data_IF_873943077072
#
_entry.id   IF_873943077072
#
_cell.length_a   1.000
_cell.length_b   1.000
_cell.length_c   1.000
_cell.angle_alpha   90.00
_cell.angle_beta   90.00
_cell.angle_gamma   90.00
#
_symmetry.space_group_name_H-M   'P 1'
#
loop_
_entity.id
_entity.type
_entity.pdbx_description
1 polymer ?
#
# COMPACT_ATOMS: atom_id res chain seq x y z
N UNK A 1 14.88 -24.84 10.26
CA UNK A 1 13.65 -24.82 10.90
C UNK A 1 12.62 -25.38 11.48
N UNK A 2 11.73 -25.90 12.66
CA UNK A 2 10.99 -26.74 13.12
C UNK A 2 9.70 -26.83 12.85
N UNK A 3 9.31 -25.94 12.17
CA UNK A 3 7.77 -26.18 10.96
C UNK A 3 8.60 -27.10 9.81
N UNK A 4 9.63 -26.48 9.09
CA UNK A 4 9.60 -27.31 8.28
C UNK A 4 10.18 -28.80 7.90
N UNK A 5 10.42 -29.09 9.55
CA UNK A 5 10.65 -30.01 9.45
C UNK A 5 9.14 -31.78 9.54
N UNK A 6 8.25 -30.64 10.22
CA UNK A 6 6.84 -31.05 10.45
C UNK A 6 6.43 -31.03 9.06
N UNK A 7 6.20 -30.20 8.19
CA UNK A 7 5.38 -30.39 6.65
C UNK A 7 6.33 -31.55 5.91
N UNK A 8 7.25 -31.78 6.43
CA UNK A 8 8.54 -32.56 5.37
C UNK A 8 8.54 -33.74 5.94
N UNK A 9 8.25 -34.04 7.09
CA UNK A 9 7.93 -35.25 7.55
C UNK A 9 6.67 -35.53 7.51
N UNK A 10 5.65 -35.33 7.19
CA UNK A 10 4.47 -35.27 6.95
C UNK A 10 3.93 -35.83 5.21
N UNK A 11 5.27 -35.19 4.61
CA UNK A 11 5.45 -35.61 3.26
C UNK A 11 5.88 -37.44 2.83
N UNK A 12 7.12 -37.09 3.55
CA UNK A 12 7.59 -38.48 3.49
C UNK A 12 6.56 -39.55 3.98
N UNK A 13 5.85 -39.27 5.34
CA UNK A 13 4.96 -39.96 5.63
C UNK A 13 3.56 -40.70 4.49
N UNK A 14 3.22 -39.78 4.17
CA UNK A 14 2.18 -39.22 3.11
C UNK A 14 2.79 -40.59 1.99
N UNK A 15 4.27 -40.42 1.41
CA UNK A 15 4.91 -41.31 0.53
C UNK A 15 5.42 -42.58 1.00
N UNK A 16 5.53 -42.84 2.18
CA UNK A 16 5.82 -44.06 2.61
C UNK A 16 4.88 -44.69 3.15
N UNK A 17 3.92 -44.16 3.46
CA UNK A 17 2.53 -45.41 3.36
C UNK A 17 1.70 -45.34 2.33
N UNK A 18 1.83 -44.72 1.37
CA UNK A 18 1.41 -44.38 -0.36
C UNK A 18 -0.06 -44.01 -0.26
N UNK A 19 -0.48 -42.70 0.64
CA UNK A 19 -1.32 -42.43 1.01
C UNK A 19 -1.89 -40.85 0.38
N UNK A 20 -1.01 -40.99 -1.03
CA UNK A 20 -1.31 -39.97 -2.06
C UNK A 20 -2.58 -39.86 -2.62
N UNK A 21 -3.40 -40.59 -2.65
CA UNK A 21 -4.71 -41.05 -3.37
C UNK A 21 -5.84 -40.14 -1.87
N UNK A 22 -5.30 -39.91 -1.09
CA UNK A 22 -6.03 -39.41 0.34
C UNK A 22 -5.79 -38.00 0.03
N UNK A 23 -5.36 -37.21 -0.33
CA UNK A 23 -4.84 -36.36 -0.51
C UNK A 23 -6.00 -35.54 -1.55
N UNK A 24 -6.37 -36.36 -1.96
CA UNK A 24 -7.58 -36.27 -2.87
C UNK A 24 -8.98 -36.18 -2.55
N UNK A 25 -8.91 -36.87 -1.30
CA UNK A 25 -10.10 -37.37 -0.66
C UNK A 25 -11.25 -36.01 0.09
N UNK A 26 -12.35 -35.63 -0.33
CA UNK A 26 -12.88 -34.79 0.42
C UNK A 26 -12.74 -35.02 2.24
N UNK A 27 -13.00 -36.09 2.78
CA UNK A 27 -12.88 -36.23 3.83
C UNK A 27 -11.20 -35.48 4.46
N UNK A 28 -10.41 -35.45 4.07
CA UNK A 28 -9.07 -34.75 4.80
C UNK A 28 -8.56 -33.17 4.06
N UNK A 29 -9.62 -33.23 3.30
CA UNK A 29 -9.03 -31.86 2.40
C UNK A 29 -9.88 -30.43 2.94
N UNK A 30 -8.89 -29.68 3.20
CA UNK A 30 -9.33 -28.59 4.64
C UNK A 30 -9.23 -27.70 3.67
N UNK A 31 -10.29 -27.13 3.31
CA UNK A 31 -9.96 -25.55 1.83
C UNK A 31 -10.81 -24.88 2.15
N UNK A 32 -10.63 -23.78 1.95
CA UNK A 32 -11.50 -22.02 1.47
C UNK A 32 -12.32 -22.18 0.56
N UNK A 33 -11.87 -23.14 -0.43
CA UNK A 33 -12.88 -23.37 -1.65
C UNK A 33 -13.07 -24.44 -2.08
N UNK A 34 -14.01 -24.21 -3.50
CA UNK A 34 -14.16 -25.50 -4.35
C UNK A 34 -15.42 -26.37 -4.06
N UNK A 35 -15.76 -27.54 -4.16
CA UNK A 35 -16.86 -28.07 -3.77
C UNK A 35 -16.72 -28.76 -2.57
N UNK A 36 -15.89 -28.85 -2.01
CA UNK A 36 -15.16 -29.47 -0.45
C UNK A 36 -15.13 -28.53 0.95
N UNK A 37 -15.66 -26.77 0.67
CA UNK A 37 -15.11 -26.34 1.43
C UNK A 37 -15.18 -26.16 2.68
N UNK A 38 -14.56 -26.29 3.51
CA UNK A 38 -14.58 -26.70 5.17
C UNK A 38 -14.76 -25.37 5.68
N UNK A 39 -13.90 -24.00 5.06
CA UNK A 39 -14.06 -22.78 6.54
C UNK A 39 -14.30 -21.76 5.50
N UNK A 40 -14.62 -20.72 6.17
CA UNK A 40 -14.65 -19.70 5.20
C UNK A 40 -13.00 -18.84 5.71
N UNK A 41 -12.75 -17.96 4.51
CA UNK A 41 -11.29 -16.99 4.47
C UNK A 41 -11.54 -15.83 4.44
N UNK A 42 -11.55 -14.99 5.38
CA UNK A 42 -11.89 -13.28 4.97
C UNK A 42 -10.30 -12.62 5.15
N UNK A 43 -10.31 -11.20 4.59
CA UNK A 43 -9.48 -10.26 4.92
C UNK A 43 -10.50 -9.23 5.22
N UNK A 44 -9.79 -8.50 6.34
CA UNK A 44 -11.16 -7.48 7.10
C UNK A 44 -9.69 -6.47 7.66
N UNK A 45 -9.14 -5.32 6.87
CA UNK A 45 -8.22 -4.33 7.70
C UNK A 45 -8.63 -3.85 8.06
N UNK A 46 -7.70 -3.40 9.66
CA UNK A 46 -8.41 -2.73 10.66
C UNK A 46 -8.57 -0.87 10.25
N UNK A 47 -9.27 -0.30 10.51
CA UNK A 47 -9.66 1.01 10.44
C UNK A 47 -9.48 1.58 12.10
N UNK A 48 -9.22 1.19 12.69
CA UNK A 48 -9.22 1.50 13.76
C UNK A 48 -7.84 2.48 14.28
N UNK A 49 -8.28 4.11 14.70
CA UNK A 49 -7.52 4.77 15.70
C UNK A 49 -7.00 4.47 17.00
N UNK A 50 -6.23 4.33 17.24
CA UNK A 50 -5.71 4.07 18.47
C UNK A 50 -5.46 5.22 19.21
N UNK A 51 -5.53 4.81 20.50
CA UNK A 51 -5.91 5.70 21.68
C UNK A 51 -7.37 5.75 21.87
N UNK A 52 -7.60 7.40 22.42
CA UNK A 52 -9.18 7.62 23.01
C UNK A 52 -10.20 6.99 21.95
N UNK A 53 -10.03 7.18 20.74
CA UNK A 53 -11.21 6.75 19.36
C UNK A 53 -11.37 5.47 19.32
N UNK A 54 -10.02 4.54 20.10
CA UNK A 54 -10.15 2.99 19.59
C UNK A 54 -11.79 2.24 19.72
N UNK A 55 -12.73 2.38 20.90
CA UNK A 55 -13.70 2.05 20.48
C UNK A 55 -14.63 2.53 19.99
N UNK A 56 -14.79 3.86 19.45
CA UNK A 56 -15.56 4.54 18.84
C UNK A 56 -15.24 4.03 17.11
N UNK A 57 -14.07 4.22 16.89
CA UNK A 57 -13.27 3.66 15.56
C UNK A 57 -14.19 2.27 15.44
N UNK A 58 -13.90 1.67 15.81
CA UNK A 58 -14.20 0.09 15.62
C UNK A 58 -15.82 0.24 15.44
N UNK A 59 -16.93 0.56 16.34
CA UNK A 59 -18.48 0.28 16.28
C UNK A 59 -19.09 1.54 14.93
N UNK A 60 -17.98 2.91 14.75
CA UNK A 60 -19.00 3.53 13.72
C UNK A 60 -17.87 4.21 12.50
N UNK A 61 -16.89 3.54 12.66
CA UNK A 61 -15.37 3.86 11.27
C UNK A 61 -16.49 2.66 10.30
N UNK A 62 -17.00 2.26 8.93
CA UNK A 62 -17.70 1.36 8.17
C UNK A 62 -16.62 0.50 7.77
N UNK A 63 -16.37 -1.09 8.08
CA UNK A 63 -15.45 -1.83 7.97
C UNK A 63 -15.61 -2.44 6.50
N UNK A 64 -14.51 -2.77 6.01
CA UNK A 64 -14.40 -3.76 4.86
C UNK A 64 -14.63 -5.22 4.97
N UNK A 65 -15.12 -6.06 4.20
CA UNK A 65 -15.04 -7.33 4.71
C UNK A 65 -14.79 -8.04 3.26
N UNK A 66 -13.37 -8.59 2.74
CA UNK A 66 -13.30 -9.37 1.99
C UNK A 66 -13.00 -10.65 2.08
N UNK A 67 -14.25 -11.40 1.29
CA UNK A 67 -14.32 -13.02 1.29
C UNK A 67 -13.58 -13.75 0.65
N UNK A 68 -13.05 -14.99 0.35
CA UNK A 68 -12.88 -15.29 -0.97
C UNK A 68 -13.77 -15.59 -1.90
N UNK A 69 -15.32 -16.06 -1.64
CA UNK A 69 -16.39 -16.00 -2.40
C UNK A 69 -17.24 -15.00 -1.35
N UNK A 70 -18.59 -15.66 -2.24
CA UNK A 70 -19.62 -14.64 -1.16
C UNK A 70 -20.32 -15.34 -0.46
N UNK A 71 -20.16 -16.39 -0.17
CA UNK A 71 -20.32 -17.20 1.36
C UNK A 71 -19.59 -16.85 2.67
N UNK A 72 -18.42 -16.66 2.29
CA UNK A 72 -17.30 -15.70 3.23
C UNK A 72 -17.87 -14.65 3.36
N UNK A 73 -17.84 -14.08 2.33
CA UNK A 73 -18.26 -12.07 2.64
C UNK A 73 -19.20 -11.64 3.33
N UNK A 74 -20.20 -12.65 2.75
CA UNK A 74 -22.01 -13.06 3.87
C UNK A 74 -21.43 -13.17 5.44
N UNK A 75 -20.94 -14.79 5.28
CA UNK A 75 -21.24 -14.62 6.86
C UNK A 75 -19.88 -13.47 7.53
N UNK A 76 -19.03 -13.44 7.19
CA UNK A 76 -18.35 -12.16 7.61
C UNK A 76 -18.97 -10.84 7.99
N UNK A 77 -19.75 -10.40 6.96
CA UNK A 77 -20.26 -9.11 7.44
C UNK A 77 -21.68 -9.24 8.40
N UNK A 78 -21.79 -10.45 8.46
CA UNK A 78 -22.78 -10.97 9.96
C UNK A 78 -21.95 -10.94 10.92
N UNK A 79 -20.97 -11.69 11.06
CA UNK A 79 -20.00 -11.41 12.30
C UNK A 79 -19.80 -10.12 12.51
N UNK A 80 -18.82 -9.44 11.76
CA UNK A 80 -18.86 -7.65 11.77
C UNK A 80 -20.37 -6.82 12.10
N UNK A 81 -21.41 -7.03 11.99
CA UNK A 81 -22.50 -6.11 11.54
C UNK A 81 -23.11 -6.19 13.61
N UNK A 82 -22.27 -6.89 13.98
CA UNK A 82 -22.35 -7.42 16.02
C UNK A 82 -22.15 -6.44 16.57
N UNK A 83 -21.54 -5.49 16.14
CA UNK A 83 -20.77 -4.71 16.90
C UNK A 83 -20.40 -3.21 15.88
N UNK A 84 -19.70 -3.05 14.15
CA UNK A 84 -19.91 -2.48 13.64
C UNK A 84 -21.44 -1.65 13.46
N UNK A 85 -21.76 -0.44 13.95
CA UNK A 85 -22.62 -0.32 13.80
C UNK A 85 -22.90 0.91 12.27
N UNK A 86 -21.96 1.05 11.87
CA UNK A 86 -21.75 1.99 10.53
C UNK A 86 -21.61 1.24 9.76
N UNK A 87 -22.04 -0.41 9.86
CA UNK A 87 -22.86 -0.92 9.00
C UNK A 87 -21.25 -1.77 7.62
N UNK A 88 -20.92 -2.85 7.99
CA UNK A 88 -19.97 -3.52 7.29
C UNK A 88 -20.44 -3.79 5.36
N UNK A 89 -19.52 -3.39 4.35
CA UNK A 89 -19.46 -3.35 3.22
C UNK A 89 -18.82 -4.48 2.90
N UNK A 90 -19.53 -5.77 2.30
CA UNK A 90 -18.74 -6.97 2.26
C UNK A 90 -18.63 -7.33 0.67
N UNK A 91 -17.44 -7.79 0.31
CA UNK A 91 -17.19 -7.93 -1.45
C UNK A 91 -16.71 -9.36 -1.48
N UNK A 92 -16.55 -9.76 -2.18
CA UNK A 92 -15.70 -11.18 -2.95
C UNK A 92 -14.89 -11.33 -3.55
N UNK A 93 -13.83 -10.02 -2.88
CA UNK A 93 -12.32 -10.46 -3.06
C UNK A 93 -11.85 -9.59 -2.06
N UNK A 94 -10.71 -10.55 -0.92
CA UNK A 94 -9.75 -10.13 0.14
C UNK A 94 -8.85 -9.19 -0.46
N UNK A 95 -8.40 -9.32 -2.09
CA UNK A 95 -7.36 -8.53 -2.67
C UNK A 95 -7.83 -7.27 -3.20
N UNK A 96 -9.26 -6.86 -3.16
CA UNK A 96 -10.19 -5.77 -3.40
C UNK A 96 -9.96 -4.87 -2.02
N UNK A 97 -10.24 -5.68 -0.65
CA UNK A 97 -10.20 -5.17 0.24
C UNK A 97 -9.17 -4.68 0.80
N UNK A 98 -7.39 -5.73 0.72
CA UNK A 98 -6.18 -5.29 0.70
C UNK A 98 -6.20 -3.60 0.40
N UNK A 99 -6.28 -3.53 -1.29
CA UNK A 99 -5.69 -2.57 -1.88
C UNK A 99 -6.66 -1.60 -1.38
N UNK A 100 -8.07 -1.92 -1.30
CA UNK A 100 -8.92 -0.01 -0.57
C UNK A 100 -8.02 0.16 1.09
N UNK A 101 -7.33 -0.95 1.23
CA UNK A 101 -6.44 -0.02 2.93
C UNK A 101 -5.14 0.73 2.53
N UNK A 102 -4.44 -0.22 1.58
CA UNK A 102 -3.77 0.57 0.90
C UNK A 102 -4.15 1.85 0.53
N UNK A 103 -4.93 1.97 -0.28
CA UNK A 103 -5.33 3.55 -0.83
C UNK A 103 -6.05 4.30 -0.04
N UNK A 104 -6.90 3.79 0.89
CA UNK A 104 -7.26 4.62 2.48
C UNK A 104 -5.64 5.54 3.13
N UNK A 105 -4.70 5.00 3.04
CA UNK A 105 -3.76 5.20 4.36
C UNK A 105 -2.89 6.03 3.04
N UNK A 106 -2.50 5.95 1.57
CA UNK A 106 -1.64 6.71 1.46
C UNK A 106 -2.26 8.12 0.46
N UNK A 107 -3.44 7.35 0.02
CA UNK A 107 -4.61 9.04 -0.28
C UNK A 107 -4.89 10.11 0.64
N UNK A 108 -5.11 9.52 1.68
CA UNK A 108 -5.71 10.39 2.78
C UNK A 108 -4.93 11.00 4.05
N UNK A 109 -3.20 10.03 4.35
CA UNK A 109 -2.16 10.07 4.65
C UNK A 109 -0.87 10.81 3.85
N UNK A 110 -0.58 10.02 3.69
CA UNK A 110 0.92 9.30 3.18
C UNK A 110 1.51 10.29 2.04
N UNK A 111 0.21 10.11 1.07
CA UNK A 111 0.63 10.74 -0.29
C UNK A 111 0.13 12.15 -0.13
N UNK A 112 -0.31 12.84 0.62
CA UNK A 112 -0.93 14.01 1.18
C UNK A 112 0.07 14.78 1.81
N UNK A 113 0.96 14.00 3.26
CA UNK A 113 1.88 14.38 3.76
C UNK A 113 3.64 14.82 2.85
N UNK A 114 3.76 13.68 2.15
CA UNK A 114 4.66 13.93 1.18
C UNK A 114 4.57 14.72 -0.14
N UNK A 115 3.45 15.74 -0.24
CA UNK A 115 2.75 16.71 -0.79
C UNK A 115 3.00 17.92 0.14
N UNK A 116 2.88 17.98 1.10
CA UNK A 116 3.45 18.46 2.38
C UNK A 116 4.64 18.98 2.56
N UNK A 117 5.33 17.71 2.53
CA UNK A 117 6.76 18.02 2.67
C UNK A 117 7.66 18.59 1.85
N UNK A 118 7.12 18.42 0.50
CA UNK A 118 7.28 19.28 -1.09
C UNK A 118 7.36 20.79 -1.04
N UNK A 119 5.90 21.21 -0.46
CA UNK A 119 5.68 22.71 -0.36
C UNK A 119 6.45 23.27 0.28
N UNK A 120 6.75 22.64 1.80
CA UNK A 120 7.58 22.99 3.25
C UNK A 120 9.19 23.50 2.39
N UNK A 121 9.48 22.24 2.01
CA UNK A 121 10.90 22.82 1.08
C UNK A 121 10.84 24.09 0.31
N UNK A 122 9.60 23.82 -0.50
CA UNK A 122 9.68 24.93 -1.80
C UNK A 122 9.95 26.31 -1.09
N UNK A 123 8.75 26.26 0.09
CA UNK A 123 8.80 27.49 0.86
C UNK A 123 9.82 28.04 1.36
N UNK A 124 10.65 26.83 2.26
CA UNK A 124 11.92 26.85 3.16
C UNK A 124 13.06 27.70 2.44
N UNK A 125 13.47 26.68 0.79
CA UNK A 125 13.66 27.47 -0.36
C UNK A 125 13.94 29.03 -0.77
N UNK A 126 12.40 29.52 -1.24
CA UNK A 126 12.29 30.45 -1.38
C UNK A 126 12.37 31.47 -0.42
N UNK A 127 12.51 31.44 0.82
CA UNK A 127 12.27 32.35 1.94
C UNK A 127 11.04 33.08 2.33
N UNK A 128 10.32 32.28 1.62
CA UNK A 128 9.08 32.84 1.37
C UNK A 128 7.97 32.41 2.86
N UNK A 129 8.57 32.07 4.33
CA UNK A 129 8.02 31.96 5.16
C UNK A 129 8.08 30.67 5.50
N UNK A 130 6.94 30.25 6.54
CA UNK A 130 6.70 29.63 7.45
C UNK A 130 5.17 28.70 6.57
N UNK A 131 5.86 27.47 6.37
CA UNK A 131 4.37 26.36 6.27
C UNK A 131 2.73 26.73 6.95
N UNK A 132 3.05 26.36 8.27
CA UNK A 132 2.46 26.57 8.82
C UNK A 132 0.92 27.60 8.42
N UNK A 133 1.52 29.19 8.06
CA UNK A 133 1.23 29.97 7.42
C UNK A 133 0.30 29.47 6.41
N UNK A 134 0.51 29.35 5.18
CA UNK A 134 0.45 28.91 3.98
C UNK A 134 -0.78 27.85 4.33
N UNK A 135 -0.55 26.74 4.47
CA UNK A 135 -1.65 25.73 4.88
C UNK A 135 -2.38 26.54 6.01
N UNK A 136 -2.28 27.15 6.79
CA UNK A 136 -3.86 27.85 7.22
C UNK A 136 -4.34 28.60 6.12
N UNK A 137 -4.01 29.25 5.17
CA UNK A 137 -4.79 29.88 4.30
C UNK A 137 -5.60 29.03 3.27
N UNK A 138 -4.56 28.22 2.72
CA UNK A 138 -4.84 27.00 1.45
C UNK A 138 -6.27 25.80 2.71
N UNK A 139 -6.39 26.05 3.90
CA UNK A 139 -7.30 25.23 4.59
C UNK A 139 -8.70 26.21 4.53
N UNK A 140 -8.81 27.16 4.30
CA UNK A 140 -9.71 28.11 4.53
C UNK A 140 -10.98 27.66 4.11
N UNK A 141 -10.67 27.20 2.66
CA UNK A 141 -11.54 26.80 1.67
C UNK A 141 -12.76 25.71 2.76
N UNK A 142 -11.95 25.18 2.98
CA UNK A 142 -12.62 23.77 3.89
C UNK A 142 -13.20 22.92 3.29
N UNK A 143 -13.32 22.71 2.33
CA UNK A 143 -13.84 21.47 1.33
C UNK A 143 -11.78 20.65 0.37
N UNK A 144 -10.77 21.00 0.96
CA UNK A 144 -9.55 20.62 1.04
C UNK A 144 -9.07 20.49 2.34
N UNK A 145 -8.07 19.73 2.30
CA UNK A 145 -7.62 19.30 3.50
C UNK A 145 -5.94 19.68 3.18
N UNK A 146 -4.84 20.27 3.27
CA UNK A 146 -3.55 19.99 2.97
C UNK A 146 -3.52 19.98 5.16
N UNK A 147 -2.62 18.76 4.65
CA UNK A 147 -1.88 18.04 5.83
C UNK A 147 -0.56 18.71 6.85
N UNK A 148 -0.30 19.05 8.22
CA UNK A 148 1.26 19.45 8.80
C UNK A 148 2.14 18.77 8.11
N UNK A 149 2.85 19.83 7.85
CA UNK A 149 4.41 19.47 7.12
C UNK A 149 5.09 18.65 8.13
N UNK A 150 6.25 17.98 8.43
CA UNK A 150 7.03 17.95 9.59
C UNK A 150 8.21 17.10 9.19
N UNK A 151 9.07 16.49 9.92
CA UNK A 151 10.61 15.83 9.85
C UNK A 151 10.31 15.11 9.14
N UNK A 152 9.29 13.68 9.46
CA UNK A 152 8.82 12.61 9.18
C UNK A 152 7.11 12.00 9.71
N UNK A 153 6.71 11.69 8.89
CA UNK A 153 5.68 10.78 9.38
C UNK A 153 5.66 9.63 10.09
N UNK A 154 5.64 9.86 11.34
CA UNK A 154 5.41 8.63 12.34
C UNK A 154 4.44 7.78 12.12
N UNK A 155 4.65 6.14 12.75
CA UNK A 155 3.52 5.75 12.89
C UNK A 155 3.82 4.09 11.60
N UNK A 156 3.59 2.95 11.28
CA UNK A 156 3.72 1.87 10.94
C UNK A 156 3.06 1.73 9.49
N UNK A 157 2.22 2.43 9.44
CA UNK A 157 0.84 2.16 8.16
C UNK A 157 0.90 3.25 6.86
N UNK A 158 1.52 4.01 7.04
CA UNK A 158 1.94 5.51 5.75
C UNK A 158 3.08 5.25 5.41
N UNK A 159 4.53 5.48 5.78
CA UNK A 159 5.80 4.78 4.87
C UNK A 159 5.78 3.12 3.95
N UNK A 160 4.86 2.33 4.69
CA UNK A 160 5.03 1.00 4.29
C UNK A 160 3.93 0.92 2.80
N UNK A 161 2.55 1.69 3.12
CA UNK A 161 1.86 2.52 2.08
C UNK A 161 2.07 2.36 0.61
N UNK A 162 2.95 3.36 0.46
CA UNK A 162 3.83 3.66 -0.44
C UNK A 162 4.48 2.63 -1.24
N UNK A 163 5.04 1.74 -1.03
CA UNK A 163 6.23 0.72 -1.36
C UNK A 163 5.43 0.01 -1.95
N UNK A 164 4.20 -0.69 -0.70
CA UNK A 164 2.78 -1.31 -1.58
C UNK A 164 2.25 -1.34 -2.28
N UNK A 165 1.85 0.23 -2.86
CA UNK A 165 1.62 0.69 -4.46
C UNK A 165 2.49 0.21 -5.36
N UNK A 166 3.97 0.66 -5.17
CA UNK A 166 5.09 0.54 -5.71
C UNK A 166 5.20 -0.87 -6.08
N UNK A 167 5.27 -1.50 -5.26
CA UNK A 167 5.44 -3.23 -5.22
C UNK A 167 4.43 -3.79 -6.51
N UNK A 168 3.22 -3.44 -6.37
CA UNK A 168 2.11 -4.04 -6.86
C UNK A 168 2.04 -3.82 -8.65
N UNK A 169 2.45 -2.62 -8.73
CA UNK A 169 2.83 -1.77 -10.17
C UNK A 169 4.53 -2.82 -10.64
N UNK A 170 4.91 -2.89 -10.18
CA UNK A 170 6.21 -3.82 -10.35
C UNK A 170 5.81 -5.25 -10.84
N UNK A 171 5.06 -5.68 -9.75
CA UNK A 171 4.84 -7.05 -9.65
C UNK A 171 3.80 -7.50 -11.13
N UNK A 172 2.82 -6.44 -11.44
CA UNK A 172 2.57 -6.24 -12.67
C UNK A 172 2.70 -6.15 -14.23
N UNK A 173 4.12 -5.38 -13.49
CA UNK A 173 5.16 -5.62 -15.22
C UNK A 173 6.07 -6.74 -15.28
N UNK A 174 6.59 -7.42 -13.77
CA UNK A 174 7.40 -8.45 -14.11
C UNK A 174 7.04 -9.56 -14.86
N UNK A 175 7.89 -10.16 -15.90
CA UNK A 175 7.74 -11.52 -16.41
C UNK A 175 6.93 -12.48 -15.53
N UNK A 176 7.41 -13.05 -14.37
CA UNK A 176 6.85 -13.73 -13.39
C UNK A 176 6.31 -13.78 -12.45
N UNK A 177 5.30 -12.39 -12.72
CA UNK A 177 4.05 -12.08 -11.58
C UNK A 177 2.96 -11.58 -12.13
N UNK A 178 3.36 -11.04 -13.38
CA UNK A 178 2.16 -10.18 -14.04
C UNK A 178 0.83 -10.78 -14.48
N UNK A 179 1.17 -11.80 -15.18
CA UNK A 179 -0.13 -12.83 -15.06
C UNK A 179 -1.48 -13.11 -13.71
N UNK A 180 -0.82 -13.21 -12.82
CA UNK A 180 -1.20 -13.75 -11.80
C UNK A 180 -1.83 -12.34 -10.89
N UNK A 181 -0.80 -11.13 -10.86
CA UNK A 181 -1.53 -9.67 -10.48
C UNK A 181 -2.89 -9.48 -11.49
N UNK A 182 -2.19 -9.77 -13.08
CA UNK A 182 -3.37 -8.85 -13.46
C UNK A 182 -5.11 -9.91 -13.23
N UNK A 183 -4.72 -11.02 -13.33
CA UNK A 183 -5.71 -11.80 -13.10
C UNK A 183 -6.27 -11.58 -11.43
N UNK A 184 -5.33 -11.35 -10.36
CA UNK A 184 -5.69 -11.02 -9.26
C UNK A 184 -6.72 -9.62 -9.24
N UNK A 185 -6.48 -8.94 -10.19
CA UNK A 185 -7.66 -7.38 -10.03
C UNK A 185 -8.29 -7.54 -11.20
N UNK A 186 -8.61 -8.84 -11.77
CA UNK A 186 -9.81 -9.19 -12.72
C UNK A 186 -9.73 -8.66 -14.18
N UNK A 187 -8.63 -8.16 -14.19
CA UNK A 187 -7.97 -7.21 -15.57
C UNK A 187 -8.60 -8.27 -17.17
N UNK A 188 -8.92 -8.04 -17.80
CA UNK A 188 -9.53 -8.40 -19.17
C UNK A 188 -8.51 -9.08 -20.22
N UNK A 189 -7.92 -10.40 -20.32
CA UNK A 189 -6.90 -10.89 -21.25
C UNK A 189 -6.71 -9.94 -22.26
N UNK A 190 -7.46 -9.25 -23.12
CA UNK A 190 -7.26 -8.53 -23.64
C UNK A 190 -7.30 -7.34 -23.89
N UNK A 191 -6.94 -5.87 -22.27
CA UNK A 191 -6.44 -5.23 -21.78
C UNK A 191 -5.28 -5.13 -21.66
N UNK A 192 -4.49 -6.78 -21.22
CA UNK A 192 -3.15 -6.70 -20.72
C UNK A 192 -2.25 -6.38 -20.50
N UNK A 193 -1.94 -6.51 -22.42
CA UNK A 193 -0.53 -5.63 -22.69
C UNK A 193 -0.60 -4.05 -23.04
N UNK A 194 -1.96 -3.28 -23.00
CA UNK A 194 -2.16 -1.82 -23.11
C UNK A 194 -1.66 -1.57 -21.86
N UNK A 195 -2.74 -2.24 -20.61
CA UNK A 195 -2.17 -2.12 -19.49
C UNK A 195 -1.00 -2.50 -18.83
N UNK A 196 -0.15 -3.10 -19.49
CA UNK A 196 1.34 -3.61 -18.70
C UNK A 196 2.07 -2.08 -19.83
N UNK A 197 1.99 -1.92 -21.05
CA UNK A 197 2.48 -0.84 -21.57
C UNK A 197 2.32 0.73 -20.73
N UNK A 198 1.23 0.33 -20.19
CA UNK A 198 1.17 1.62 -19.58
C UNK A 198 1.83 2.12 -17.87
N UNK A 199 1.78 1.07 -17.55
CA UNK A 199 2.64 1.01 -16.31
C UNK A 199 4.11 1.17 -16.47
N UNK A 200 4.71 0.28 -17.49
CA UNK A 200 6.09 0.79 -18.00
C UNK A 200 6.07 2.05 -18.31
N UNK A 201 4.97 2.49 -18.70
CA UNK A 201 5.51 4.48 -19.68
C UNK A 201 5.73 4.91 -17.98
N UNK A 202 4.21 4.72 -16.97
CA UNK A 202 5.07 5.37 -15.43
C UNK A 202 5.74 4.72 -14.89
N UNK A 203 6.34 3.74 -14.52
CA UNK A 203 7.72 3.79 -14.45
C UNK A 203 8.60 4.08 -14.72
N UNK A 204 8.47 4.35 -15.77
CA UNK A 204 9.91 4.56 -17.29
C UNK A 204 9.25 6.43 -16.75
N UNK A 205 8.34 7.54 -16.59
CA UNK A 205 8.23 8.75 -16.02
C UNK A 205 9.29 8.81 -14.70
N UNK A 206 10.88 8.72 -15.13
CA UNK A 206 11.49 8.98 -13.83
C UNK A 206 11.96 10.60 -14.34
N UNK A 207 11.98 11.43 -13.63
CA UNK A 207 12.17 13.34 -13.60
C UNK A 207 13.18 13.40 -13.79
N UNK A 208 12.68 13.83 -15.41
CA UNK A 208 14.17 14.67 -16.36
C UNK A 208 14.30 15.92 -15.37
N UNK A 209 14.54 16.19 -14.50
CA UNK A 209 14.46 17.39 -14.06
C UNK A 209 16.24 17.60 -13.43
N UNK A 210 16.99 17.22 -13.65
CA UNK A 210 18.29 17.57 -14.09
C UNK A 210 18.85 18.25 -15.30
N UNK A 211 18.46 18.25 -16.22
CA UNK A 211 19.18 18.98 -17.98
C UNK A 211 18.12 20.37 -18.24
N UNK A 212 17.73 21.08 -17.36
CA UNK A 212 18.07 22.67 -17.57
C UNK A 212 18.64 23.07 -17.14
N UNK A 213 19.26 23.32 -15.52
CA UNK A 213 20.15 24.00 -14.99
C UNK A 213 21.70 23.58 -15.55
N UNK A 214 22.24 23.10 -16.07
CA UNK A 214 23.53 22.56 -16.28
C UNK A 214 24.19 23.57 -18.06
N UNK A 215 23.24 24.01 -18.71
CA UNK A 215 23.58 24.63 -19.89
C UNK A 215 23.16 25.85 -19.40
N UNK A 216 23.11 27.15 -18.65
CA UNK A 216 22.75 28.35 -18.49
C UNK A 216 23.60 28.69 -17.63
N UNK A 217 25.03 27.90 -17.22
CA UNK A 217 26.10 28.45 -16.54
C UNK A 217 27.18 28.12 -17.33
N UNK A 218 27.39 27.85 -18.50
CA UNK A 218 28.63 27.52 -19.38
C UNK A 218 28.53 29.28 -20.16
N UNK A 219 28.50 30.00 -19.93
CA UNK A 219 28.50 30.97 -20.65
C UNK A 219 29.10 33.05 -19.72
N UNK A 220 30.31 33.42 -20.00
CA UNK A 220 30.87 34.50 -19.27
C UNK A 220 31.17 35.12 -18.14
N UNK A 221 32.30 34.58 -17.61
CA UNK A 221 33.06 36.08 -17.41
C UNK A 221 32.74 36.66 -15.86
N UNK A 222 33.97 37.40 -14.96
CA UNK A 222 34.60 36.60 -14.01
C UNK A 222 34.32 37.46 -12.49
N UNK A 223 35.07 36.51 -11.90
CA UNK A 223 35.22 37.59 -10.57
C UNK A 223 34.56 37.41 -9.44
N UNK A 224 33.79 36.41 -8.51
CA UNK A 224 33.56 36.69 -7.35
C UNK A 224 34.37 35.71 -6.18
N UNK A 225 35.08 35.50 -5.49
CA UNK A 225 35.17 34.60 -4.30
C UNK A 225 34.08 34.02 -4.01
N UNK A 226 33.10 32.97 -4.03
CA UNK A 226 32.53 32.23 -2.76
C UNK A 226 33.07 30.99 -3.19
N UNK A 227 33.45 30.10 -1.19
CA UNK A 227 33.55 29.04 -1.35
C UNK A 227 32.88 28.09 -1.65
N UNK A 228 33.09 26.68 -1.80
CA UNK A 228 32.08 25.80 -1.61
C UNK A 228 31.19 25.55 -0.84
N UNK A 229 29.94 26.01 -0.23
CA UNK A 229 29.08 25.14 0.76
C UNK A 229 29.45 23.74 0.64
N UNK A 230 30.33 22.61 0.79
CA UNK A 230 30.02 21.09 0.56
C UNK A 230 29.41 20.27 1.75
N UNK A 231 29.07 20.91 2.79
CA UNK A 231 29.12 20.39 4.00
C UNK A 231 27.21 19.47 4.55
N UNK A 232 26.20 19.77 3.58
CA UNK A 232 24.86 19.95 4.21
C UNK A 232 24.10 18.46 4.43
N UNK A 233 24.91 17.51 3.27
CA UNK A 233 24.15 16.09 2.79
C UNK A 233 24.86 15.11 2.89
N UNK A 234 25.51 15.01 4.64
CA UNK A 234 25.74 13.31 4.79
C UNK A 234 24.52 12.80 5.34
N UNK A 235 24.04 12.18 4.53
CA UNK A 235 23.04 10.82 5.20
C UNK A 235 23.46 10.17 6.27
N UNK A 236 22.81 10.12 7.35
CA UNK A 236 23.04 8.86 8.29
C UNK A 236 21.99 8.49 8.66
N UNK A 237 22.06 6.91 7.82
CA UNK A 237 21.25 6.17 8.13
C UNK A 237 21.97 5.00 9.21
N UNK A 238 21.59 5.59 10.48
CA UNK A 238 21.80 4.70 12.10
C UNK A 238 20.81 4.41 12.23
N UNK A 239 20.90 3.05 12.63
CA UNK A 239 20.03 2.18 13.11
C UNK A 239 19.83 2.54 14.63
N UNK A 240 18.41 2.35 15.32
CA UNK A 240 17.88 1.76 16.31
C UNK A 240 16.90 1.35 16.10
#
# INVERSE_FOLDING_TARGET
>A
DPMAATTTARRETISEENLSGELNSPRFRYEATGPFKKYNLLYTPSRVDLGAEEINSVKNVPKWVGGLDWDAATSGKALYSLYNVAGPTAVESPRLTEFLKVGENFFSRGGVFYLSLAAGVNIDALGMGDFEFFRGEWNKRGDRIVLPAGETYGGFCVPKEFSLLYAIITAAVSPQTRDRMLDSFHVDKRLREEVVKDLRKLLQKRVGCFSIYSSTLAGSSPGVNSQPVSSIIKTSFATS
#
